data_IF_276628009668
#
_entry.id   IF_276628009668
#
_cell.length_a   1.000
_cell.length_b   1.000
_cell.length_c   1.000
_cell.angle_alpha   90.00
_cell.angle_beta   90.00
_cell.angle_gamma   90.00
#
_symmetry.space_group_name_H-M   'P 1'
#
loop_
_entity.id
_entity.type
_entity.pdbx_description
1 polymer ?
#
# COMPACT_ATOMS: atom_id res chain seq x y z
N UNK A 1 3.62 -11.59 22.83
CA UNK A 1 5.04 -11.19 22.74
C UNK A 1 4.87 -9.56 20.98
N UNK A 2 4.69 -8.77 21.71
CA UNK A 2 4.45 -7.37 21.53
C UNK A 2 5.58 -7.40 19.75
N UNK A 3 4.87 -7.13 18.80
CA UNK A 3 5.11 -7.13 17.49
C UNK A 3 6.69 -6.08 17.38
N UNK A 4 6.90 -5.36 18.20
CA UNK A 4 7.97 -4.36 17.84
C UNK A 4 9.11 -5.35 18.66
N UNK A 5 9.24 -6.07 19.41
CA UNK A 5 10.22 -6.94 19.76
C UNK A 5 10.28 -8.31 18.95
N UNK A 6 9.88 -8.70 17.50
CA UNK A 6 10.13 -9.09 16.72
C UNK A 6 10.31 -8.52 15.50
N UNK A 7 10.32 -7.80 15.59
CA UNK A 7 11.35 -6.61 14.55
C UNK A 7 12.62 -5.99 14.75
N UNK A 8 13.09 -5.72 16.04
CA UNK A 8 14.21 -5.92 16.53
C UNK A 8 15.12 -6.94 16.03
N UNK A 9 14.52 -8.33 16.89
CA UNK A 9 15.16 -9.04 16.38
C UNK A 9 14.92 -9.43 14.66
N UNK A 10 14.37 -9.49 13.64
CA UNK A 10 14.99 -9.42 12.42
C UNK A 10 15.61 -8.49 11.94
N UNK A 11 15.78 -7.37 12.64
CA UNK A 11 16.62 -6.07 11.87
C UNK A 11 18.36 -6.07 12.29
N UNK A 12 18.25 -7.03 13.27
CA UNK A 12 19.70 -7.26 13.70
C UNK A 12 20.14 -8.72 13.09
N UNK A 13 19.06 -9.45 12.88
CA UNK A 13 19.62 -10.98 11.94
C UNK A 13 19.69 -10.94 10.44
N UNK A 14 18.73 -10.65 10.28
CA UNK A 14 18.89 -10.52 8.79
C UNK A 14 18.94 -8.73 7.93
N UNK A 15 20.35 -7.99 7.72
CA UNK A 15 20.55 -7.14 7.26
C UNK A 15 19.47 -6.84 5.58
N UNK A 16 18.39 -7.13 5.73
CA UNK A 16 17.61 -6.37 4.44
C UNK A 16 17.95 -4.93 4.52
N UNK A 17 18.31 -4.01 3.33
CA UNK A 17 18.57 -3.14 3.26
C UNK A 17 17.30 -2.63 2.73
N UNK A 18 16.09 -1.83 3.06
CA UNK A 18 14.89 -1.67 2.73
C UNK A 18 15.08 -0.56 2.14
N UNK A 19 15.32 -0.24 0.77
CA UNK A 19 15.96 0.69 -0.48
C UNK A 19 14.91 1.37 -0.41
N UNK A 20 13.56 1.38 -0.80
CA UNK A 20 12.39 2.08 -1.16
C UNK A 20 11.08 1.68 -0.62
N UNK A 21 10.54 3.02 -0.67
CA UNK A 21 8.70 2.81 -0.48
C UNK A 21 8.38 3.02 -2.34
N UNK A 22 7.43 2.67 -2.27
CA UNK A 22 6.92 2.40 -3.55
C UNK A 22 5.32 3.18 -3.66
N UNK A 23 5.26 4.66 -4.23
CA UNK A 23 3.99 5.11 -4.48
C UNK A 23 3.58 4.66 -5.67
N UNK A 24 2.35 4.56 -4.89
CA UNK A 24 1.96 3.59 -6.09
C UNK A 24 1.14 4.82 -7.28
N UNK A 25 1.41 4.86 -8.65
CA UNK A 25 1.07 5.59 -9.65
C UNK A 25 -0.51 5.42 -9.53
N UNK A 26 -0.89 6.51 -10.09
CA UNK A 26 -2.76 6.29 -9.95
C UNK A 26 -2.95 7.28 -11.08
N UNK A 27 -3.84 6.88 -12.19
CA UNK A 27 -4.21 7.41 -13.42
C UNK A 27 -5.86 6.98 -13.86
N UNK A 28 -6.87 7.81 -13.51
CA UNK A 28 -8.10 7.83 -13.69
C UNK A 28 -8.66 8.32 -14.56
N UNK A 29 -10.09 8.19 -15.46
CA UNK A 29 -10.45 9.14 -16.25
C UNK A 29 -10.95 10.23 -15.00
N UNK A 30 -11.16 11.10 -15.87
CA UNK A 30 -12.07 12.77 -15.35
C UNK A 30 -13.53 12.42 -14.63
N UNK A 31 -14.37 11.89 -16.08
CA UNK A 31 -15.53 11.42 -15.32
C UNK A 31 -15.45 10.15 -14.41
N UNK A 32 -14.67 9.55 -13.52
CA UNK A 32 -14.29 8.74 -12.85
C UNK A 32 -14.87 9.27 -11.40
N UNK A 33 -15.61 8.15 -11.04
CA UNK A 33 -15.81 9.02 -9.39
C UNK A 33 -16.53 7.56 -8.46
N UNK A 34 -15.78 7.86 -6.90
CA UNK A 34 -16.03 7.32 -6.14
C UNK A 34 -14.79 6.42 -5.98
N UNK A 35 -14.13 6.68 -6.65
CA UNK A 35 -12.70 6.02 -6.48
C UNK A 35 -11.63 5.76 -5.20
N UNK A 36 -11.71 4.86 -4.26
CA UNK A 36 -10.67 5.23 -3.19
C UNK A 36 -9.47 4.01 -3.75
N UNK A 37 -8.10 4.79 -3.64
CA UNK A 37 -7.22 3.86 -3.97
C UNK A 37 -6.45 2.95 -2.53
N UNK A 38 -6.25 1.97 -2.51
CA UNK A 38 -5.62 1.05 -1.62
C UNK A 38 -4.25 1.13 -1.17
N UNK A 39 -3.56 1.25 0.22
CA UNK A 39 -2.63 0.84 0.35
C UNK A 39 -1.90 -0.07 0.06
N UNK A 40 -2.43 -1.29 -0.19
CA UNK A 40 -1.64 -2.75 -0.61
C UNK A 40 -1.86 -2.82 -2.70
N UNK A 41 -2.24 -2.23 -3.20
CA UNK A 41 -2.75 -1.83 -4.65
C UNK A 41 -4.35 -3.19 -4.68
N UNK A 42 -4.69 -3.40 -3.88
CA UNK A 42 -5.91 -4.24 -4.02
C UNK A 42 -7.18 -3.39 -4.54
N UNK A 43 -7.73 -2.92 -5.80
CA UNK A 43 -8.63 -2.47 -5.86
C UNK A 43 -10.07 -2.51 -5.24
N UNK A 44 -10.78 -2.07 -4.63
CA UNK A 44 -12.32 -2.18 -4.27
C UNK A 44 -13.17 -1.24 -5.62
N UNK A 45 -13.62 -1.90 -6.78
CA UNK A 45 -14.36 -0.89 -7.47
C UNK A 45 -15.78 -0.79 -7.21
N UNK A 46 -16.93 -1.71 -5.92
CA UNK A 46 -17.85 -1.95 -5.52
C UNK A 46 -18.36 -0.50 -5.51
N UNK A 47 -17.47 0.97 -5.39
CA UNK A 47 -18.81 2.08 -5.53
C UNK A 47 -18.35 3.02 -6.91
N UNK A 48 -17.29 2.41 -7.48
CA UNK A 48 -16.70 3.33 -8.81
C UNK A 48 -17.71 3.46 -9.63
N UNK A 49 -18.12 4.46 -10.39
CA UNK A 49 -19.26 4.67 -11.43
C UNK A 49 -18.85 5.79 -12.63
N UNK A 50 -19.32 5.70 -13.45
CA UNK A 50 -19.01 6.97 -14.50
C UNK A 50 -20.11 7.94 -14.21
N UNK A 51 -19.71 9.14 -14.78
CA UNK A 51 -20.78 10.37 -14.71
C UNK A 51 -20.99 10.59 -16.11
#
# INVERSE_FOLDING_TARGET
MSCKKAQEIIHDEAPWIPLVHSIPMLAASNDLKGYQPHPTGSEALTDVYFE
#
